data_IF_253643462768
#
_entry.id   IF_253643462768
#
_cell.length_a   1.000
_cell.length_b   1.000
_cell.length_c   1.000
_cell.angle_alpha   90.00
_cell.angle_beta   90.00
_cell.angle_gamma   90.00
#
_symmetry.space_group_name_H-M   'P 1'
#
loop_
_entity.id
_entity.type
_entity.pdbx_description
1 polymer ?
#
# COMPACT_ATOMS: atom_id res chain seq x y z
N UNK A 1 -11.55 -18.41 -21.93
CA UNK A 1 -10.49 -17.63 -21.02
C UNK A 1 -10.32 -18.68 -19.69
N UNK A 2 -9.10 -19.25 -19.13
CA UNK A 2 -9.02 -20.07 -17.97
C UNK A 2 -9.11 -19.13 -16.80
N UNK A 3 -9.80 -19.62 -15.71
CA UNK A 3 -10.35 -19.21 -14.62
C UNK A 3 -8.98 -19.55 -13.60
N UNK A 4 -8.09 -19.04 -13.80
CA UNK A 4 -6.92 -18.81 -12.71
C UNK A 4 -7.12 -18.87 -11.43
N UNK A 5 -8.06 -17.70 -11.42
CA UNK A 5 -8.70 -17.17 -9.90
C UNK A 5 -8.72 -18.48 -8.70
N UNK A 6 -9.62 -19.76 -9.24
CA UNK A 6 -9.87 -20.85 -8.18
C UNK A 6 -8.80 -21.99 -8.18
N UNK A 7 -7.99 -21.89 -9.20
CA UNK A 7 -6.74 -22.43 -9.18
C UNK A 7 -5.77 -22.29 -7.95
N UNK A 8 -5.16 -20.45 -7.92
CA UNK A 8 -4.66 -20.14 -7.39
C UNK A 8 -5.27 -19.95 -5.84
N UNK A 9 -6.38 -19.84 -5.53
CA UNK A 9 -7.26 -19.48 -4.29
C UNK A 9 -7.12 -20.75 -3.28
N UNK A 10 -7.07 -21.90 -4.22
CA UNK A 10 -7.18 -23.05 -3.54
C UNK A 10 -5.52 -23.37 -3.57
N UNK A 11 -5.01 -23.25 -4.21
CA UNK A 11 -3.15 -23.02 -3.52
C UNK A 11 -3.00 -22.50 -2.62
N UNK A 12 -3.18 -21.47 -2.29
CA UNK A 12 -3.04 -20.49 -1.33
C UNK A 12 -3.71 -20.88 0.34
N UNK A 13 -5.17 -21.77 -0.09
CA UNK A 13 -5.87 -22.09 1.07
C UNK A 13 -5.39 -22.94 1.42
N UNK A 14 -4.60 -23.88 0.94
CA UNK A 14 -3.94 -25.50 1.13
C UNK A 14 -2.47 -24.89 2.16
N UNK A 15 -2.48 -23.91 2.21
CA UNK A 15 -0.76 -22.89 2.69
C UNK A 15 -1.71 -22.63 5.02
N UNK A 16 -0.63 -22.92 5.21
CA UNK A 16 -0.85 -22.96 6.57
C UNK A 16 -1.12 -21.73 6.88
N UNK A 17 -1.92 -21.58 7.67
CA UNK A 17 -2.83 -19.56 8.54
C UNK A 17 -1.37 -19.01 8.85
N UNK A 18 -0.30 -19.66 9.12
CA UNK A 18 0.77 -18.97 9.94
C UNK A 18 2.08 -19.41 8.75
N UNK A 19 1.94 -19.47 8.06
CA UNK A 19 2.89 -19.33 6.47
C UNK A 19 3.07 -17.87 6.31
N UNK A 20 4.31 -17.73 6.45
CA UNK A 20 5.34 -16.55 6.10
C UNK A 20 4.07 -16.04 4.27
N UNK A 21 4.38 -14.52 4.52
CA UNK A 21 4.03 -14.21 2.86
C UNK A 21 4.89 -14.40 1.79
N UNK A 22 6.11 -14.46 2.65
CA UNK A 22 7.17 -15.60 1.14
C UNK A 22 6.86 -16.61 0.59
N UNK A 23 5.95 -17.82 1.50
CA UNK A 23 5.09 -18.90 0.92
C UNK A 23 4.51 -19.08 -0.19
N UNK A 24 3.41 -17.32 0.43
CA UNK A 24 2.91 -17.54 -0.98
C UNK A 24 3.53 -16.75 -2.01
N UNK A 25 4.41 -16.03 -1.94
CA UNK A 25 5.26 -15.61 -2.68
C UNK A 25 5.54 -16.86 -3.76
N UNK A 26 6.28 -17.59 -3.13
CA UNK A 26 6.65 -18.48 -4.10
C UNK A 26 6.10 -19.86 -4.69
N UNK A 27 4.92 -19.53 -4.08
CA UNK A 27 3.35 -20.16 -5.60
C UNK A 27 3.22 -19.37 -6.25
N UNK A 28 3.23 -17.87 -6.05
CA UNK A 28 2.86 -17.14 -7.04
C UNK A 28 4.09 -17.41 -8.33
N UNK A 29 5.05 -17.34 -8.24
CA UNK A 29 6.27 -17.29 -8.57
C UNK A 29 6.41 -19.01 -9.54
N UNK A 30 5.91 -19.97 -9.01
CA UNK A 30 6.28 -21.38 -9.91
C UNK A 30 4.99 -21.53 -10.74
N UNK A 31 3.87 -20.18 -10.26
CA UNK A 31 2.66 -20.50 -10.94
C UNK A 31 2.99 -19.79 -12.21
N UNK A 32 3.83 -18.39 -12.24
CA UNK A 32 4.54 -17.63 -13.28
C UNK A 32 5.28 -18.40 -14.18
N UNK A 33 6.60 -19.63 -13.80
CA UNK A 33 6.99 -19.86 -14.65
C UNK A 33 6.47 -21.30 -15.34
N UNK A 34 5.70 -21.86 -14.65
CA UNK A 34 5.45 -22.87 -15.21
C UNK A 34 3.77 -22.11 -16.10
N UNK A 35 3.48 -21.61 -16.33
CA UNK A 35 2.14 -20.59 -17.14
C UNK A 35 3.08 -20.57 -18.58
N UNK A 36 4.34 -19.96 -18.42
CA UNK A 36 5.67 -19.79 -19.42
C UNK A 36 5.65 -20.98 -20.14
N UNK A 37 6.08 -22.14 -19.48
CA UNK A 37 6.23 -23.55 -20.28
C UNK A 37 5.28 -23.81 -20.53
N UNK A 38 3.97 -23.76 -20.31
CA UNK A 38 3.16 -24.12 -20.69
C UNK A 38 2.57 -23.81 -22.35
N UNK A 39 2.71 -22.45 -22.21
CA UNK A 39 2.34 -21.69 -23.30
C UNK A 39 3.00 -21.94 -24.59
N UNK A 40 4.23 -21.78 -24.36
CA UNK A 40 5.52 -22.36 -25.24
C UNK A 40 5.43 -23.81 -25.34
N UNK A 41 4.51 -24.51 -25.02
CA UNK A 41 4.64 -25.88 -25.02
C UNK A 41 3.29 -26.69 -26.19
N UNK A 42 2.23 -25.34 -26.24
CA UNK A 42 1.34 -25.65 -27.08
C UNK A 42 1.59 -25.70 -28.37
N UNK A 43 0.75 -26.61 -29.06
CA UNK A 43 0.64 -26.70 -30.39
C UNK A 43 -0.77 -26.69 -30.77
N UNK A 44 -1.34 -25.77 -31.93
CA UNK A 44 -0.45 -24.63 -32.61
C UNK A 44 0.15 -23.81 -31.88
N UNK A 45 1.49 -23.31 -32.21
CA UNK A 45 1.63 -22.23 -31.24
C UNK A 45 1.08 -20.76 -30.95
N UNK A 46 0.73 -20.47 -29.75
CA UNK A 46 -0.04 -19.12 -29.30
C UNK A 46 0.63 -17.82 -30.06
N UNK A 47 -0.17 -17.07 -30.12
CA UNK A 47 0.48 -15.71 -30.96
C UNK A 47 0.98 -15.13 -29.76
N UNK A 48 1.98 -13.90 -29.55
CA UNK A 48 2.76 -13.00 -28.36
C UNK A 48 1.10 -12.08 -27.60
N UNK A 49 0.30 -12.05 -28.59
CA UNK A 49 -0.72 -11.13 -28.32
C UNK A 49 -1.47 -12.36 -26.95
N UNK A 50 -1.75 -13.77 -27.39
CA UNK A 50 -2.57 -14.64 -26.55
C UNK A 50 -1.61 -14.83 -25.38
N UNK A 51 -0.63 -15.00 -25.38
CA UNK A 51 0.79 -15.11 -24.67
C UNK A 51 0.27 -14.11 -23.46
N UNK A 52 0.68 -12.78 -23.77
CA UNK A 52 0.29 -11.90 -22.98
C UNK A 52 -0.79 -11.32 -22.64
N UNK A 53 -1.96 -11.94 -22.97
CA UNK A 53 -3.29 -12.05 -22.37
C UNK A 53 -3.38 -13.13 -21.13
N UNK A 54 -3.04 -14.50 -21.56
CA UNK A 54 -2.96 -15.19 -20.29
C UNK A 54 -2.29 -14.71 -19.16
N UNK A 55 -1.03 -14.68 -19.50
CA UNK A 55 -0.40 -13.69 -18.00
C UNK A 55 -1.07 -12.52 -17.64
N UNK A 56 -1.09 -11.42 -18.12
CA UNK A 56 -2.09 -10.43 -17.58
C UNK A 56 -3.32 -11.64 -16.56
N UNK A 57 -3.95 -12.04 -17.20
CA UNK A 57 -5.18 -12.91 -16.56
C UNK A 57 -4.62 -13.67 -15.15
N UNK A 58 -3.37 -14.34 -15.56
CA UNK A 58 -2.68 -14.59 -14.43
C UNK A 58 -2.37 -13.67 -12.81
N UNK A 59 -1.87 -12.62 -13.74
CA UNK A 59 -1.73 -11.43 -12.65
C UNK A 59 -2.47 -10.99 -11.96
N UNK A 60 -3.59 -10.61 -12.58
CA UNK A 60 -4.99 -9.88 -12.00
C UNK A 60 -5.52 -11.11 -10.75
N UNK A 61 -5.76 -12.37 -11.06
CA UNK A 61 -6.44 -13.13 -10.46
C UNK A 61 -5.44 -13.38 -9.15
N UNK A 62 -3.70 -13.25 -9.26
CA UNK A 62 -2.90 -13.33 -8.14
C UNK A 62 -3.38 -11.76 -6.98
N UNK A 63 -3.44 -10.91 -8.00
CA UNK A 63 -3.69 -9.81 -7.56
C UNK A 63 -4.81 -9.53 -6.53
N UNK A 64 -6.38 -9.96 -7.02
CA UNK A 64 -6.94 -10.47 -6.25
C UNK A 64 -7.28 -11.06 -5.30
N UNK A 65 -6.59 -12.34 -5.38
CA UNK A 65 -6.26 -13.38 -4.10
C UNK A 65 -5.24 -12.72 -3.02
N UNK A 66 -4.05 -12.00 -3.29
CA UNK A 66 -3.43 -11.42 -2.70
C UNK A 66 -4.02 -10.03 -1.83
N UNK A 67 -5.21 -9.40 -2.45
CA UNK A 67 -5.94 -8.33 -1.63
C UNK A 67 -6.86 -9.05 -0.87
N UNK A 68 -7.49 -9.74 -0.71
CA UNK A 68 -8.39 -10.92 0.28
C UNK A 68 -7.16 -11.70 0.72
N UNK A 69 -6.14 -12.14 0.63
CA UNK A 69 -5.59 -12.68 1.79
C UNK A 69 -5.06 -11.43 2.78
N UNK A 70 -4.89 -10.72 1.95
CA UNK A 70 -4.22 -9.45 2.88
C UNK A 70 -5.23 -8.59 3.38
N UNK A 71 -6.46 -8.58 3.30
CA UNK A 71 -7.58 -8.18 4.28
C UNK A 71 -8.05 -9.31 5.02
N UNK A 72 -8.11 -10.26 5.03
CA UNK A 72 -8.28 -11.35 6.13
C UNK A 72 -7.72 -11.32 6.87
N UNK A 73 -6.18 -10.90 7.13
CA UNK A 73 -4.96 -10.79 7.55
C UNK A 73 -5.08 -9.79 8.73
N UNK A 74 -5.44 -8.50 7.84
CA UNK A 74 -6.53 -7.30 8.60
C UNK A 74 -7.64 -7.37 9.65
N UNK A 75 -8.44 -8.48 9.30
CA UNK A 75 -9.41 -8.49 9.99
C UNK A 75 -9.39 -10.03 11.00
N UNK A 76 -7.90 -10.56 11.05
CA UNK A 76 -7.64 -11.52 11.76
C UNK A 76 -7.17 -10.61 12.91
N UNK A 77 -5.84 -9.63 12.48
CA UNK A 77 -5.40 -8.20 13.79
C UNK A 77 -6.51 -7.96 14.52
N UNK A 78 -7.00 -7.66 13.97
CA UNK A 78 -8.44 -6.62 14.98
C UNK A 78 -9.56 -7.23 15.44
N UNK A 79 -9.57 -8.12 14.98
CA UNK A 79 -10.15 -9.54 16.21
C UNK A 79 -9.42 -9.54 16.93
N UNK A 80 -8.21 -9.97 17.30
CA UNK A 80 -7.57 -10.25 18.53
C UNK A 80 -7.28 -9.03 18.98
N UNK A 81 -7.21 -7.99 18.63
CA UNK A 81 -7.10 -6.61 19.06
C UNK A 81 -8.39 -6.68 19.77
N UNK A 82 -9.40 -6.82 19.34
CA UNK A 82 -10.96 -6.97 20.26
C UNK A 82 -10.91 -7.59 21.20
N UNK A 83 -10.49 -9.12 20.99
CA UNK A 83 -10.48 -10.02 21.92
C UNK A 83 -9.54 -9.71 23.60
N UNK A 84 -8.34 -8.99 23.19
CA UNK A 84 -7.36 -8.65 23.99
C UNK A 84 -7.68 -7.43 24.76
N UNK A 85 -9.13 -6.63 24.64
CA UNK A 85 -9.63 -5.44 25.27
C UNK A 85 -10.78 -6.66 26.21
N UNK A 86 -10.37 -6.58 27.21
CA UNK A 86 -11.47 -6.84 28.34
C UNK A 86 -12.99 -6.14 28.09
N UNK A 87 -13.93 -6.31 28.09
CA UNK A 87 -15.27 -5.58 28.07
C UNK A 87 -15.13 -4.83 29.49
N UNK A 88 -14.86 -3.71 29.32
CA UNK A 88 -14.60 -3.47 30.71
C UNK A 88 -13.53 -1.52 30.87
N UNK A 89 -14.30 -0.66 29.64
CA UNK A 89 -13.94 0.65 29.66
C UNK A 89 -14.51 1.07 28.80
N UNK A 90 -15.67 1.88 29.09
CA UNK A 90 -16.70 2.41 28.68
C UNK A 90 -15.72 4.28 28.79
N UNK A 91 -14.71 4.29 28.37
CA UNK A 91 -14.21 5.36 27.90
C UNK A 91 -14.95 6.03 26.92
N UNK A 92 -15.90 7.24 27.91
CA UNK A 92 -16.83 8.20 27.49
C UNK A 92 -16.14 8.75 26.06
N UNK A 93 -17.02 8.53 24.75
CA UNK A 93 -17.05 9.95 23.84
C UNK A 93 -16.76 11.30 24.39
N UNK A 94 -15.70 12.01 24.67
CA UNK A 94 -16.13 13.48 24.96
C UNK A 94 -15.39 14.43 25.46
N UNK A 95 -13.76 14.34 24.93
CA UNK A 95 -12.80 14.69 25.34
C UNK A 95 -11.35 14.63 24.60
N UNK A 96 -11.47 15.57 23.11
CA UNK A 96 -10.42 15.96 22.12
C UNK A 96 -10.96 17.16 21.02
N UNK A 97 -12.28 17.26 21.64
CA UNK A 97 -12.29 19.21 21.30
C UNK A 97 -11.72 20.16 22.41
N UNK A 98 -10.91 19.99 23.64
CA UNK A 98 -10.87 20.79 24.06
C UNK A 98 -9.02 20.97 24.10
N UNK A 99 -8.36 20.76 23.10
CA UNK A 99 -6.68 21.28 22.89
C UNK A 99 -7.46 22.72 21.69
N UNK A 100 -7.82 23.35 21.48
CA UNK A 100 -7.95 24.53 21.13
C UNK A 100 -8.55 25.73 21.80
N UNK A 101 -8.06 25.25 23.05
CA UNK A 101 -8.21 27.07 23.94
C UNK A 101 -7.13 27.99 23.52
N UNK A 102 -7.77 28.31 22.06
CA UNK A 102 -6.93 30.02 22.04
C UNK A 102 -7.67 30.73 22.82
N UNK A 103 -6.61 31.46 23.22
CA UNK A 103 -7.28 32.50 24.36
C UNK A 103 -7.57 33.69 23.07
N UNK A 104 -8.82 33.96 23.32
CA UNK A 104 -9.51 35.32 22.22
C UNK A 104 -8.55 36.90 22.45
N UNK A 105 -8.37 37.19 21.65
CA UNK A 105 -7.12 38.28 21.59
C UNK A 105 -8.35 39.46 22.41
N UNK A 106 -7.56 40.57 23.04
CA UNK A 106 -8.53 41.03 23.80
C UNK A 106 -8.66 42.57 22.66
N UNK A 107 -9.36 43.20 22.33
CA UNK A 107 -9.52 44.99 21.55
C UNK A 107 -8.96 45.46 22.41
N UNK A 108 -7.46 45.65 21.65
CA UNK A 108 -6.88 46.78 22.00
C UNK A 108 -5.00 46.82 21.95
N UNK A 109 -4.91 45.80 21.33
CA UNK A 109 -3.17 45.82 21.25
C UNK A 109 -3.02 45.96 19.65
N UNK A 110 -2.38 46.98 19.51
CA UNK A 110 -2.35 47.56 17.90
C UNK A 110 -1.78 46.20 17.01
N UNK A 111 -1.86 46.64 15.46
CA UNK A 111 -1.24 45.31 15.07
C UNK A 111 0.11 45.36 14.83
N UNK A 112 1.35 44.37 14.67
CA UNK A 112 2.44 43.87 14.36
C UNK A 112 3.23 44.81 13.04
N UNK A 113 3.19 45.56 12.78
CA UNK A 113 3.92 46.00 11.66
C UNK A 113 4.56 45.45 11.01
N UNK A 114 3.74 44.97 9.32
CA UNK A 114 4.92 44.23 8.83
C UNK A 114 6.09 45.38 8.09
N UNK A 115 7.27 45.33 8.67
CA UNK A 115 8.25 46.08 8.40
C UNK A 115 9.63 44.96 7.67
N UNK A 116 8.67 44.96 6.77
CA UNK A 116 9.56 44.84 5.07
C UNK A 116 10.92 45.53 5.18
N UNK A 117 11.83 44.19 6.29
CA UNK A 117 13.20 44.11 6.07
C UNK A 117 14.16 44.80 4.70
N UNK A 118 14.43 45.53 4.58
CA UNK A 118 15.45 45.48 3.09
C UNK A 118 16.17 44.49 2.69
N UNK A 119 16.42 44.51 1.61
CA UNK A 119 17.68 43.49 1.02
C UNK A 119 18.57 43.98 1.47
N UNK A 120 19.68 43.31 1.32
CA UNK A 120 20.90 43.90 1.24
C UNK A 120 21.94 44.09 -0.22
N UNK A 121 22.22 44.95 -0.51
CA UNK A 121 22.87 44.97 -1.70
C UNK A 121 23.75 44.01 -2.28
N UNK A 122 24.07 44.08 -3.39
CA UNK A 122 25.16 42.98 -4.18
C UNK A 122 27.10 43.72 -4.17
N UNK A 123 27.70 42.99 -3.89
CA UNK A 123 28.70 43.01 -4.53
C UNK A 123 29.85 42.02 -4.00
N UNK A 124 30.46 41.36 -4.48
CA UNK A 124 30.65 41.08 -6.02
C UNK A 124 31.37 39.35 -6.40
N UNK A 125 30.90 38.54 -7.28
CA UNK A 125 31.34 38.25 -8.40
C UNK A 125 33.13 37.65 -8.66
N UNK A 126 32.86 36.31 -8.27
CA UNK A 126 33.91 35.91 -9.42
C UNK A 126 33.63 34.19 -9.22
N UNK A 127 33.13 33.75 -10.42
CA UNK A 127 33.28 32.53 -11.19
C UNK A 127 33.71 33.83 -12.49
N UNK A 128 34.25 32.91 -13.37
CA UNK A 128 34.34 31.24 -13.91
C UNK A 128 35.95 30.81 -14.88
N UNK A 129 36.22 29.86 -14.29
CA UNK A 129 36.37 28.39 -15.53
C UNK A 129 37.82 28.41 -15.70
N UNK A 130 38.45 27.36 -16.69
CA UNK A 130 39.42 27.27 -16.90
C UNK A 130 40.00 27.28 -18.38
N UNK A 131 40.92 26.29 -18.55
CA UNK A 131 41.18 25.51 -19.72
C UNK A 131 41.59 24.05 -19.01
#
# INVERSE_FOLDING_TARGET
MADYYPLIARAISGLDPSAPGEQRRAIYERARAALITQLRGVQPPLTESEITRERLALEEAVRKVESEAAQRARDAARAELKNRRPAGEAARPGDSLRASSRPAPRPGDPPPQVTRAPLPPAAAQAEPEPP
#
